data_IF_178800377031
#
_entry.id   IF_178800377031
#
_cell.length_a   1.000
_cell.length_b   1.000
_cell.length_c   1.000
_cell.angle_alpha   90.00
_cell.angle_beta   90.00
_cell.angle_gamma   90.00
#
_symmetry.space_group_name_H-M   'P 1'
#
loop_
_entity.id
_entity.type
_entity.pdbx_description
1 polymer ?
#
# COMPACT_ATOMS: atom_id res chain seq x y z
N UNK A 1 -9.89 -72.83 -7.37
CA UNK A 1 -8.88 -72.09 -6.13
C UNK A 1 -8.37 -70.95 -6.57
N UNK A 2 -9.41 -69.51 -7.03
CA UNK A 2 -8.75 -68.49 -7.59
C UNK A 2 -8.69 -67.34 -6.29
N UNK A 3 -7.07 -67.07 -5.80
CA UNK A 3 -7.32 -65.96 -4.46
C UNK A 3 -7.10 -64.35 -5.51
N UNK A 4 -7.96 -64.08 -4.78
CA UNK A 4 -8.14 -62.66 -5.39
C UNK A 4 -7.76 -61.51 -4.13
N UNK A 5 -6.66 -61.04 -4.78
CA UNK A 5 -5.42 -60.35 -4.26
C UNK A 5 -6.09 -58.64 -4.29
N UNK A 6 -6.92 -58.24 -2.73
CA UNK A 6 -7.71 -56.88 -2.35
C UNK A 6 -6.35 -55.70 -2.69
N UNK A 7 -6.22 -55.13 -3.58
CA UNK A 7 -5.48 -53.52 -3.56
C UNK A 7 -5.76 -52.65 -3.17
N UNK A 8 -5.27 -52.67 -1.53
CA UNK A 8 -5.62 -51.09 -0.96
C UNK A 8 -5.30 -49.72 -1.22
N UNK A 9 -5.86 -48.73 -2.02
CA UNK A 9 -5.34 -48.13 -2.29
C UNK A 9 -5.61 -46.89 -1.27
N UNK A 10 -4.07 -46.80 -0.49
CA UNK A 10 -4.37 -45.19 -0.08
C UNK A 10 -4.37 -43.60 -0.43
N UNK A 11 -5.39 -43.22 -0.40
CA UNK A 11 -5.51 -41.99 -0.70
C UNK A 11 -4.86 -41.42 0.08
N UNK A 12 -3.80 -40.41 0.06
CA UNK A 12 -3.23 -39.20 0.61
C UNK A 12 -3.76 -38.29 0.27
N UNK A 13 -4.78 -37.37 1.50
CA UNK A 13 -5.24 -36.08 1.16
C UNK A 13 -4.00 -35.47 1.36
N UNK A 14 -3.65 -34.72 0.43
CA UNK A 14 -3.10 -33.67 0.63
C UNK A 14 -3.88 -32.18 1.51
N UNK A 15 -3.61 -31.64 2.49
CA UNK A 15 -3.56 -30.47 3.37
C UNK A 15 -2.92 -29.63 2.37
N UNK A 16 -3.61 -28.80 1.57
CA UNK A 16 -3.54 -27.92 1.05
C UNK A 16 -3.38 -26.52 2.06
N UNK A 17 -1.90 -26.59 2.67
CA UNK A 17 -2.12 -25.58 4.42
C UNK A 17 -2.53 -23.66 2.80
N UNK A 18 -3.41 -23.17 4.11
CA UNK A 18 -3.52 -21.84 2.92
C UNK A 18 -2.23 -21.20 4.37
N UNK A 19 -1.61 -20.42 3.44
CA UNK A 19 -0.28 -19.51 4.43
C UNK A 19 -1.09 -18.30 4.04
N UNK A 20 -1.49 -17.72 5.38
CA UNK A 20 -2.07 -16.59 5.56
C UNK A 20 -1.08 -15.43 5.68
N UNK A 21 -1.07 -14.48 4.56
CA UNK A 21 -0.06 -13.54 4.52
C UNK A 21 0.47 -12.97 5.59
N UNK A 22 1.54 -12.53 6.15
CA UNK A 22 2.15 -12.20 7.35
C UNK A 22 2.48 -11.27 7.22
N UNK A 23 1.31 -10.56 8.30
CA UNK A 23 1.49 -8.70 7.96
C UNK A 23 3.04 -9.07 8.92
N UNK A 24 4.25 -7.90 8.18
CA UNK A 24 5.43 -7.95 8.18
C UNK A 24 5.89 -6.14 8.35
N UNK A 25 5.91 -6.22 9.70
CA UNK A 25 6.99 -5.08 10.31
C UNK A 25 8.12 -5.56 9.92
N UNK A 26 8.84 -5.06 8.81
CA UNK A 26 10.15 -5.59 8.26
C UNK A 26 11.84 -4.89 9.38
N UNK A 27 11.57 -3.99 9.88
CA UNK A 27 12.28 -3.46 10.82
C UNK A 27 11.69 -2.29 11.87
N UNK A 28 12.56 -2.25 12.94
CA UNK A 28 11.98 -1.22 13.93
C UNK A 28 13.77 -1.20 14.57
N UNK A 29 13.40 0.52 15.05
CA UNK A 29 14.47 1.02 15.77
C UNK A 29 13.79 1.70 17.02
N UNK A 30 14.83 2.32 18.18
CA UNK A 30 14.17 3.01 19.21
C UNK A 30 13.27 4.54 18.62
N UNK A 31 13.59 5.05 17.16
CA UNK A 31 12.90 5.90 17.21
C UNK A 31 12.29 6.22 15.58
N UNK A 32 12.15 4.67 15.38
CA UNK A 32 11.14 4.47 13.60
C UNK A 32 10.98 2.97 13.82
N UNK A 33 10.20 2.97 12.64
CA UNK A 33 9.81 1.40 12.14
C UNK A 33 9.80 1.31 10.38
N UNK A 34 9.77 0.41 10.45
CA UNK A 34 9.49 -0.23 8.40
C UNK A 34 8.91 -1.27 8.76
N UNK A 35 7.06 -1.04 7.62
CA UNK A 35 6.33 -1.66 7.14
C UNK A 35 6.41 -2.42 5.62
N UNK A 36 6.15 -2.91 5.10
CA UNK A 36 6.23 -3.52 3.85
C UNK A 36 5.15 -4.40 3.66
N UNK A 37 4.05 -4.14 2.46
CA UNK A 37 2.86 -5.37 1.90
C UNK A 37 3.73 -5.62 0.44
N UNK A 38 3.13 -6.86 -0.16
CA UNK A 38 3.31 -6.63 -1.34
C UNK A 38 2.18 -7.43 -1.92
N UNK A 39 1.67 -7.27 -3.50
CA UNK A 39 0.52 -8.16 -3.95
C UNK A 39 0.76 -8.19 -5.19
N UNK A 40 0.30 -9.23 -5.99
CA UNK A 40 0.14 -9.06 -7.15
C UNK A 40 -1.53 -9.04 -8.02
N UNK A 41 -1.96 -7.77 -8.47
CA UNK A 41 -3.17 -7.82 -9.21
C UNK A 41 -3.55 -7.77 -10.66
N UNK A 42 -4.44 -8.53 -11.54
CA UNK A 42 -4.39 -8.60 -12.58
C UNK A 42 -5.45 -7.16 -13.19
N UNK A 43 -4.06 -6.49 -13.84
CA UNK A 43 -4.34 -5.80 -14.89
C UNK A 43 -2.76 -4.71 -15.02
N UNK A 44 -2.99 -4.48 -15.79
CA UNK A 44 -1.59 -3.35 -16.40
C UNK A 44 -1.35 -2.10 -15.74
N UNK A 45 0.11 -1.88 -15.26
CA UNK A 45 0.38 -0.74 -14.33
C UNK A 45 -0.46 0.37 -15.05
N UNK A 46 -1.00 0.74 -15.81
CA UNK A 46 -1.60 2.32 -16.44
C UNK A 46 -3.14 1.92 -15.52
N UNK A 47 -3.85 0.94 -15.70
CA UNK A 47 -5.29 0.75 -14.85
C UNK A 47 -4.61 0.83 -13.52
N UNK A 48 -3.93 0.15 -12.71
CA UNK A 48 -3.39 0.09 -11.44
C UNK A 48 -2.87 1.26 -10.93
N UNK A 49 -2.38 1.81 -12.21
CA UNK A 49 -1.81 3.66 -11.51
C UNK A 49 -3.45 4.54 -11.59
N UNK A 50 -4.09 4.12 -12.37
CA UNK A 50 -5.22 5.21 -12.09
C UNK A 50 -6.37 4.86 -11.15
N UNK A 51 -6.65 3.62 -10.45
CA UNK A 51 -7.10 3.14 -9.44
C UNK A 51 -6.08 3.68 -8.03
N UNK A 52 -4.79 3.87 -7.80
CA UNK A 52 -3.64 4.08 -6.59
C UNK A 52 -3.67 5.46 -6.48
N UNK A 53 -3.98 6.28 -7.95
CA UNK A 53 -4.46 7.87 -7.64
C UNK A 53 -5.98 8.33 -7.32
N UNK A 54 -6.95 7.50 -7.08
CA UNK A 54 -7.96 7.81 -6.53
C UNK A 54 -8.32 6.73 -5.37
N UNK A 55 -7.63 7.86 -4.10
CA UNK A 55 -7.60 6.96 -2.67
C UNK A 55 -9.22 6.85 -2.54
N UNK A 56 -10.45 7.65 -2.41
CA UNK A 56 -11.55 7.88 -1.88
C UNK A 56 -12.12 6.06 -2.56
N UNK A 57 -11.57 5.34 -3.62
CA UNK A 57 -12.01 4.43 -3.95
C UNK A 57 -11.80 3.06 -3.10
N UNK A 58 -10.90 2.94 -2.55
CA UNK A 58 -10.39 1.79 -1.62
C UNK A 58 -9.93 2.40 -0.10
N UNK A 59 -9.14 3.85 0.42
CA UNK A 59 -8.93 4.11 1.38
C UNK A 59 -10.04 3.74 2.19
N UNK A 60 -10.02 2.91 3.19
CA UNK A 60 -10.81 2.30 4.54
C UNK A 60 -11.25 4.02 5.31
N UNK A 61 -12.51 4.35 5.01
CA UNK A 61 -13.38 5.15 5.95
C UNK A 61 -13.00 5.39 7.62
N UNK A 62 -13.00 4.13 7.90
CA UNK A 62 -11.96 4.16 9.64
C UNK A 62 -10.96 4.42 9.62
N UNK A 63 -10.13 5.21 8.40
CA UNK A 63 -9.08 5.29 8.70
C UNK A 63 -8.94 6.90 8.26
N UNK A 64 -10.13 7.69 8.06
CA UNK A 64 -10.30 9.15 8.24
C UNK A 64 -10.71 10.15 8.91
N UNK A 65 -10.24 11.28 8.80
CA UNK A 65 -10.75 12.13 10.13
C UNK A 65 -12.11 12.43 10.04
N UNK A 66 -13.02 12.40 8.76
CA UNK A 66 -14.09 12.64 9.01
C UNK A 66 -15.50 11.72 8.72
N UNK A 67 -15.05 9.77 8.78
CA UNK A 67 -15.55 8.83 8.66
C UNK A 67 -15.95 8.50 7.32
N UNK A 68 -15.49 9.37 5.98
CA UNK A 68 -16.17 9.75 4.42
C UNK A 68 -15.04 9.43 3.44
N UNK A 69 -14.84 8.39 3.02
CA UNK A 69 -13.52 8.37 2.11
C UNK A 69 -13.75 8.91 1.05
N UNK A 70 -14.89 9.25 0.34
CA UNK A 70 -15.55 9.86 -0.66
C UNK A 70 -14.37 11.39 -0.66
N UNK A 71 -14.00 12.14 0.78
CA UNK A 71 -13.18 13.00 1.34
C UNK A 71 -11.91 13.29 1.07
N UNK A 72 -11.52 12.19 0.71
CA UNK A 72 -9.73 11.55 0.01
C UNK A 72 -10.03 12.15 -1.38
N UNK A 73 -8.44 13.17 -1.59
CA UNK A 73 -7.95 13.24 -3.15
C UNK A 73 -6.73 13.28 -2.92
N UNK A 74 -6.09 12.60 -4.33
CA UNK A 74 -4.77 12.93 -4.23
C UNK A 74 -4.04 13.49 -5.89
N UNK A 75 -3.32 14.69 -5.76
CA UNK A 75 -2.82 15.26 -6.83
C UNK A 75 -1.34 14.56 -7.30
N UNK A 76 -1.22 13.31 -8.03
CA UNK A 76 -0.24 12.98 -8.41
C UNK A 76 0.88 13.65 -9.31
N UNK A 77 1.16 14.67 -8.30
CA UNK A 77 2.43 15.52 -9.21
C UNK A 77 3.18 16.08 -7.61
N UNK A 78 4.67 16.26 -8.12
CA UNK A 78 5.64 16.65 -6.73
C UNK A 78 5.42 17.73 -6.39
N UNK A 79 4.95 18.15 -5.28
CA UNK A 79 4.31 19.02 -4.55
C UNK A 79 2.77 18.61 -4.00
N UNK A 80 2.20 17.92 -4.74
CA UNK A 80 0.97 17.60 -4.33
C UNK A 80 0.59 17.20 -3.32
N UNK A 81 -0.90 16.93 -3.35
CA UNK A 81 -1.29 16.57 -1.84
C UNK A 81 -2.12 15.61 -1.68
N UNK A 82 -2.00 14.57 -0.67
CA UNK A 82 -2.86 13.33 -0.22
C UNK A 82 -3.33 13.55 0.80
N UNK A 83 -4.90 14.43 0.95
CA UNK A 83 -5.63 14.90 1.84
C UNK A 83 -7.25 14.33 2.01
N UNK A 84 -7.52 15.18 2.76
CA UNK A 84 -8.70 15.14 3.03
C UNK A 84 -9.60 16.77 3.40
N UNK A 85 -10.86 16.43 2.67
CA UNK A 85 -11.86 17.54 3.03
C UNK A 85 -12.64 17.45 4.36
N UNK A 86 -12.30 18.54 4.63
CA UNK A 86 -13.71 18.36 6.25
C UNK A 86 -14.61 19.36 5.46
N UNK A 87 -15.69 18.51 5.59
CA UNK A 87 -17.15 19.23 5.15
C UNK A 87 -17.97 19.20 6.03
N UNK A 88 -19.19 20.42 6.28
CA UNK A 88 -20.37 20.83 6.83
C UNK A 88 -21.34 20.67 5.77
N UNK A 89 -22.36 20.21 6.34
CA UNK A 89 -23.44 20.63 5.80
C UNK A 89 -24.52 21.06 6.27
N UNK A 90 -24.80 22.74 5.40
CA UNK A 90 -25.43 23.57 5.92
C UNK A 90 -26.93 23.15 5.95
N UNK A 91 -27.96 23.83 6.53
CA UNK A 91 -29.41 23.62 7.09
C UNK A 91 -30.14 23.12 5.40
N UNK A 92 -29.37 24.19 4.63
CA UNK A 92 -29.77 24.25 2.70
C UNK A 92 -29.38 22.63 2.40
N UNK A 93 -28.43 21.67 3.13
CA UNK A 93 -27.98 20.61 2.49
C UNK A 93 -26.79 21.08 1.84
N UNK A 94 -26.35 22.20 1.56
CA UNK A 94 -25.02 22.46 1.08
C UNK A 94 -23.98 21.87 1.45
N UNK A 95 -23.03 21.08 0.97
CA UNK A 95 -21.80 21.04 1.73
C UNK A 95 -20.90 21.86 1.03
N UNK A 96 -20.15 22.56 2.14
CA UNK A 96 -18.93 23.15 1.82
C UNK A 96 -17.67 22.52 2.82
N UNK A 97 -16.93 23.24 2.30
CA UNK A 97 -14.92 22.28 2.41
C UNK A 97 -14.55 23.63 3.94
N UNK A 98 -15.04 23.41 4.79
CA UNK A 98 -14.13 24.15 5.90
C UNK A 98 -13.15 23.98 6.52
N UNK A 99 -12.04 22.99 5.99
CA UNK A 99 -11.18 22.87 6.33
C UNK A 99 -10.27 21.58 5.65
N UNK A 100 -9.28 21.25 6.12
CA UNK A 100 -9.01 19.74 5.33
C UNK A 100 -7.66 19.27 6.24
N UNK A 101 -7.17 18.27 6.34
CA UNK A 101 -6.20 17.44 6.71
C UNK A 101 -5.40 16.71 5.20
N UNK A 102 -4.02 17.22 5.58
CA UNK A 102 -3.01 16.79 4.50
C UNK A 102 -2.34 15.36 4.98
N UNK A 103 -2.54 14.36 5.10
CA UNK A 103 -2.44 13.08 5.00
C UNK A 103 -0.89 13.11 5.13
N UNK A 104 -0.38 13.48 3.53
CA UNK A 104 1.19 13.32 2.89
C UNK A 104 1.10 14.41 1.93
N UNK A 105 2.01 14.74 1.60
CA UNK A 105 2.66 15.00 0.21
C UNK A 105 3.55 14.40 -0.72
N UNK A 106 3.22 14.52 -2.10
CA UNK A 106 3.75 13.54 -3.22
C UNK A 106 5.39 14.38 -3.15
N UNK A 107 6.09 13.61 -3.37
CA UNK A 107 7.65 13.90 -3.17
C UNK A 107 8.12 13.09 -4.45
N UNK A 108 7.39 12.52 -5.59
CA UNK A 108 7.70 11.92 -6.46
C UNK A 108 6.40 10.97 -7.17
N UNK A 109 6.03 11.44 -8.42
CA UNK A 109 5.03 10.43 -8.85
C UNK A 109 5.77 10.26 -10.39
N UNK A 110 5.59 8.85 -10.85
CA UNK A 110 6.19 8.53 -12.17
C UNK A 110 4.65 7.36 -12.81
N UNK A 111 3.85 7.93 -13.55
CA UNK A 111 3.15 6.95 -13.90
C UNK A 111 3.48 5.80 -14.43
N UNK A 112 2.23 5.19 -13.91
CA UNK A 112 2.63 3.40 -13.75
C UNK A 112 3.50 2.85 -13.45
N UNK A 113 4.41 3.29 -12.31
CA UNK A 113 5.38 2.26 -11.92
C UNK A 113 5.85 3.13 -10.25
N UNK A 114 5.81 4.77 -10.17
CA UNK A 114 5.80 4.92 -8.88
C UNK A 114 5.37 6.03 -7.80
N UNK A 115 4.80 6.00 -6.98
CA UNK A 115 3.87 6.71 -6.28
C UNK A 115 4.89 7.00 -5.25
N UNK A 116 5.01 8.45 -4.50
CA UNK A 116 6.25 8.16 -3.34
C UNK A 116 5.84 9.37 -2.62
N UNK A 117 4.90 9.43 -1.66
CA UNK A 117 4.69 10.54 -0.29
C UNK A 117 5.35 10.10 1.04
N UNK A 118 5.66 11.84 1.44
CA UNK A 118 5.87 12.34 2.98
C UNK A 118 5.45 12.67 3.35
N UNK A 119 5.08 12.42 5.41
CA UNK A 119 4.34 13.17 6.25
C UNK A 119 3.95 11.74 6.89
N UNK A 120 3.10 11.87 7.69
CA UNK A 120 2.69 11.29 9.03
C UNK A 120 1.35 10.45 8.71
N UNK A 121 0.64 9.80 8.86
CA UNK A 121 -0.59 9.14 8.97
C UNK A 121 -1.10 8.98 10.10
N UNK A 122 -2.51 9.07 10.07
CA UNK A 122 -3.45 9.00 11.24
C UNK A 122 -2.78 9.85 12.60
N UNK A 123 -2.72 9.25 13.76
CA UNK A 123 -2.26 9.62 14.94
C UNK A 123 -1.38 9.78 15.13
N UNK A 124 -0.46 8.92 14.38
CA UNK A 124 1.11 9.58 13.65
C UNK A 124 1.61 11.25 13.77
N UNK A 125 0.37 11.88 12.98
CA UNK A 125 0.11 13.22 12.66
C UNK A 125 0.46 14.29 13.51
N UNK A 126 0.15 13.85 15.05
CA UNK A 126 0.63 14.50 16.13
C UNK A 126 1.65 14.80 17.00
N UNK A 127 2.70 13.51 16.14
CA UNK A 127 3.81 13.46 16.52
C UNK A 127 5.21 14.06 15.77
N UNK A 128 6.15 14.31 16.42
CA UNK A 128 7.45 15.00 16.08
C UNK A 128 7.89 13.85 14.90
N UNK A 129 7.17 12.93 13.78
CA UNK A 129 7.83 12.41 13.01
C UNK A 129 7.81 12.50 11.93
N UNK A 130 8.30 11.90 10.80
CA UNK A 130 7.85 12.19 9.29
C UNK A 130 7.90 10.34 8.84
N UNK A 131 7.37 10.27 7.56
CA UNK A 131 7.18 8.80 7.25
C UNK A 131 7.24 8.98 5.66
N UNK A 132 7.97 8.09 5.10
CA UNK A 132 8.06 8.34 3.80
C UNK A 132 7.56 6.96 3.10
N UNK A 133 6.01 6.99 2.26
CA UNK A 133 5.30 6.31 1.76
C UNK A 133 5.71 5.93 0.16
N UNK A 134 6.19 4.68 -0.03
CA UNK A 134 6.76 3.98 -1.23
C UNK A 134 5.60 3.06 -2.08
N UNK A 135 4.93 3.83 -3.23
CA UNK A 135 3.90 2.64 -3.52
C UNK A 135 4.71 2.38 -5.17
N UNK A 136 5.08 1.15 -5.43
CA UNK A 136 5.76 0.97 -6.61
C UNK A 136 5.40 0.06 -7.20
N UNK A 137 4.92 0.24 -8.72
CA UNK A 137 4.19 -0.39 -9.55
C UNK A 137 4.80 -1.63 -10.77
N UNK A 138 5.29 -2.55 -10.83
CA UNK A 138 6.15 -3.31 -11.68
C UNK A 138 4.93 -4.37 -12.68
N UNK A 139 5.63 -4.29 -14.02
CA UNK A 139 4.57 -5.17 -14.51
C UNK A 139 4.98 -6.37 -14.97
N UNK A 140 4.34 -7.40 -14.72
CA UNK A 140 4.23 -8.86 -14.71
C UNK A 140 3.05 -9.58 -15.72
N UNK A 141 3.93 -9.54 -16.63
CA UNK A 141 3.03 -10.17 -17.91
C UNK A 141 1.62 -9.38 -18.03
N UNK A 142 0.57 -9.87 -17.97
CA UNK A 142 -0.66 -9.00 -17.74
C UNK A 142 -1.47 -8.48 -16.52
N UNK A 143 0.02 -8.81 -15.72
CA UNK A 143 -0.37 -8.51 -13.81
C UNK A 143 0.45 -7.08 -13.63
N UNK A 144 0.16 -6.53 -12.82
CA UNK A 144 1.27 -5.72 -11.89
C UNK A 144 1.55 -6.42 -10.32
N UNK A 145 2.50 -6.05 -10.15
CA UNK A 145 3.48 -6.29 -8.73
C UNK A 145 3.01 -5.11 -8.35
N UNK A 146 1.98 -4.71 -7.07
CA UNK A 146 2.22 -3.56 -6.06
C UNK A 146 2.55 -3.85 -4.80
N UNK A 147 3.68 -3.17 -4.64
CA UNK A 147 4.35 -2.73 -2.89
C UNK A 147 3.95 -1.60 -2.75
N UNK A 148 3.77 -1.88 -1.15
CA UNK A 148 3.82 -0.41 -0.52
C UNK A 148 4.84 -0.75 0.60
N UNK A 149 5.52 0.29 0.95
CA UNK A 149 6.68 0.39 1.95
C UNK A 149 6.63 1.78 2.26
N UNK A 150 6.11 1.86 3.86
CA UNK A 150 6.00 2.58 4.25
C UNK A 150 7.13 2.77 5.87
N UNK A 151 8.24 3.89 5.97
CA UNK A 151 9.07 4.49 6.30
C UNK A 151 8.47 5.28 7.27
N UNK A 152 8.78 5.10 8.51
CA UNK A 152 8.50 6.20 9.97
C UNK A 152 9.95 6.36 10.79
N UNK A 153 10.24 7.84 10.82
CA UNK A 153 11.17 8.24 12.21
C UNK A 153 10.99 9.27 12.79
N UNK A 154 11.80 9.56 13.82
CA UNK A 154 11.72 10.96 14.77
C UNK A 154 11.01 10.62 16.00
N UNK A 155 10.94 11.55 16.53
CA UNK A 155 10.87 11.68 18.18
C UNK A 155 9.31 10.99 18.41
N UNK A 156 8.80 10.31 18.22
CA UNK A 156 6.71 9.85 18.86
C UNK A 156 7.29 9.05 20.51
N UNK A 157 5.76 9.25 21.59
CA UNK A 157 5.35 9.55 22.35
C UNK A 157 4.67 7.91 22.20
N UNK A 158 4.22 7.20 21.20
CA UNK A 158 3.67 5.65 21.12
C UNK A 158 4.94 4.96 20.76
N UNK A 159 5.26 3.83 22.25
CA UNK A 159 6.42 2.88 22.10
C UNK A 159 6.19 2.51 20.68
N UNK A 160 7.65 2.12 19.73
CA UNK A 160 7.53 1.66 18.67
C UNK A 160 6.68 0.12 18.32
N UNK A 161 6.90 -0.79 19.63
CA UNK A 161 6.44 -2.15 19.66
C UNK A 161 4.92 -2.00 19.28
N UNK A 162 4.02 -0.92 19.67
CA UNK A 162 2.55 -0.67 19.89
C UNK A 162 1.76 0.07 18.58
N UNK A 163 2.86 0.87 18.01
CA UNK A 163 2.63 1.71 17.04
C UNK A 163 2.72 1.17 15.60
N UNK A 164 3.61 0.56 15.42
CA UNK A 164 4.08 -0.10 14.21
C UNK A 164 3.12 -1.37 13.55
N UNK A 165 3.19 -2.30 14.68
CA UNK A 165 1.74 -3.54 14.30
C UNK A 165 0.46 -2.99 13.44
N UNK A 166 0.31 -1.39 14.55
CA UNK A 166 -1.27 -0.76 14.34
C UNK A 166 -0.62 0.03 12.85
N UNK A 167 0.31 0.17 12.51
CA UNK A 167 0.25 0.87 11.12
C UNK A 167 0.61 -0.16 9.93
N UNK A 168 1.38 -1.04 10.67
CA UNK A 168 1.34 -2.43 9.33
C UNK A 168 -0.10 -2.58 8.69
N UNK A 169 -1.18 -2.99 10.32
CA UNK A 169 -2.31 -3.74 9.72
C UNK A 169 -3.30 -2.63 8.40
N UNK A 170 -3.18 -1.23 8.87
CA UNK A 170 -3.70 -0.03 8.41
C UNK A 170 -2.82 -0.32 6.77
N UNK A 171 -1.73 0.06 6.69
CA UNK A 171 -0.83 -0.23 5.28
C UNK A 171 -1.13 -1.47 4.36
N UNK A 172 -1.41 -2.57 4.76
CA UNK A 172 -1.80 -3.39 4.63
C UNK A 172 -3.44 -3.45 3.96
N UNK A 173 -4.22 -3.56 5.01
CA UNK A 173 -5.47 -3.10 4.24
C UNK A 173 -5.62 -2.37 3.19
N UNK A 174 -5.15 -0.98 3.00
CA UNK A 174 -5.06 -0.28 2.08
C UNK A 174 -5.05 -1.15 0.81
N UNK A 175 -4.03 -1.55 0.79
CA UNK A 175 -3.30 -2.28 -0.33
C UNK A 175 -4.53 -3.87 -0.77
N UNK A 176 -4.68 -4.16 0.31
CA UNK A 176 -5.74 -5.02 0.44
C UNK A 176 -7.02 -4.61 -0.59
N UNK A 177 -7.50 -4.08 -0.28
CA UNK A 177 -8.91 -2.85 -0.42
C UNK A 177 -8.56 -2.37 -1.93
N UNK A 178 -7.10 -1.91 -2.22
CA UNK A 178 -6.95 -1.54 -3.70
C UNK A 178 -7.14 -2.82 -4.70
N UNK A 179 -6.08 -3.86 -4.46
CA UNK A 179 -6.51 -5.19 -4.56
C UNK A 179 -7.19 -5.55 -5.36
N UNK A 180 -8.31 -5.91 -4.44
CA UNK A 180 -9.67 -6.08 -4.37
C UNK A 180 -10.39 -5.26 -5.49
N UNK A 181 -9.96 -4.38 -6.32
CA UNK A 181 -10.48 -3.44 -7.28
C UNK A 181 -10.64 -4.13 -8.58
N UNK A 182 -9.22 -5.10 -8.69
CA UNK A 182 -8.76 -6.13 -9.84
C UNK A 182 -8.69 -7.38 -9.34
N UNK A 183 -10.29 -8.21 -9.38
CA UNK A 183 -10.16 -9.41 -9.02
C UNK A 183 -9.97 -9.99 -10.44
N UNK A 184 -8.94 -11.48 -10.01
CA UNK A 184 -8.34 -12.09 -11.20
C UNK A 184 -9.48 -12.96 -11.05
N UNK A 185 -9.46 -13.79 -12.90
CA UNK A 185 -10.78 -14.86 -13.04
C UNK A 185 -10.69 -15.73 -12.20
N UNK A 186 -9.73 -15.72 -10.77
CA UNK A 186 -10.22 -17.06 -10.35
C UNK A 186 -9.86 -16.44 -8.44
N UNK A 187 -10.61 -15.08 -8.63
CA UNK A 187 -10.87 -14.96 -7.31
C UNK A 187 -10.00 -13.50 -6.53
N UNK A 188 -9.63 -12.98 -5.32
CA UNK A 188 -9.06 -12.31 -5.31
C UNK A 188 -7.41 -12.54 -5.30
N UNK A 189 -6.56 -11.26 -5.72
CA UNK A 189 -5.04 -11.98 -6.01
C UNK A 189 -4.43 -12.70 -4.93
N UNK A 190 -3.47 -14.03 -5.92
CA UNK A 190 -3.04 -14.95 -4.48
C UNK A 190 -1.90 -13.99 -3.91
N UNK A 191 -1.88 -14.10 -2.71
CA UNK A 191 0.03 -13.39 -2.40
C UNK A 191 1.28 -14.19 -3.03
N UNK A 192 1.73 -13.82 -3.43
CA UNK A 192 3.48 -14.32 -3.76
C UNK A 192 4.03 -14.22 -2.35
N UNK A 193 5.03 -15.49 -2.56
CA UNK A 193 5.86 -15.85 -1.35
C UNK A 193 6.70 -14.58 -1.48
N UNK A 194 7.39 -14.30 -0.08
CA UNK A 194 7.96 -13.60 0.09
C UNK A 194 9.61 -14.00 -0.63
N UNK A 195 9.87 -12.94 -1.56
CA UNK A 195 11.25 -13.61 -2.37
C UNK A 195 11.08 -13.99 -3.21
N UNK A 196 9.85 -13.73 -4.14
CA UNK A 196 10.08 -14.15 -5.60
C UNK A 196 10.45 -12.89 -6.63
N UNK A 197 10.50 -11.21 -5.92
CA UNK A 197 11.03 -10.20 -6.46
C UNK A 197 11.84 -9.75 -6.67
N UNK A 198 13.32 -9.65 -7.25
CA UNK A 198 14.08 -8.89 -7.56
C UNK A 198 13.98 -8.05 -6.52
N UNK A 199 15.03 -6.85 -6.25
CA UNK A 199 14.90 -5.78 -5.40
C UNK A 199 14.54 -4.65 -6.50
N UNK A 200 13.67 -4.24 -6.25
CA UNK A 200 13.36 -3.11 -7.51
C UNK A 200 14.58 -1.82 -6.87
N UNK A 201 15.55 -2.19 -7.49
CA UNK A 201 16.52 -1.44 -7.35
C UNK A 201 15.84 0.07 -7.53
N UNK A 202 15.90 1.65 -6.65
CA UNK A 202 15.96 2.65 -5.88
C UNK A 202 17.27 3.34 -7.29
N UNK A 203 17.75 2.79 -8.61
CA UNK A 203 18.99 3.70 -9.39
C UNK A 203 18.15 4.54 -9.38
N UNK A 204 18.06 5.87 -8.46
CA UNK A 204 18.20 7.38 -9.51
C UNK A 204 19.09 7.38 -10.27
N UNK A 205 18.39 7.40 -10.91
CA UNK A 205 19.22 8.37 -12.55
C UNK A 205 20.31 9.25 -12.11
N UNK A 206 21.71 9.17 -11.74
CA UNK A 206 22.53 9.44 -11.61
C UNK A 206 22.49 10.36 -12.90
N UNK A 207 21.94 12.50 -12.43
CA UNK A 207 22.40 12.84 -13.53
C UNK A 207 24.20 13.39 -13.27
N UNK A 208 24.67 12.56 -13.93
CA UNK A 208 26.43 12.91 -14.28
C UNK A 208 26.35 14.80 -14.03
N UNK A 209 27.38 15.63 -13.29
CA UNK A 209 27.33 16.81 -13.31
C UNK A 209 28.83 16.98 -14.25
N UNK A 210 29.08 16.56 -15.18
CA UNK A 210 29.78 16.99 -16.72
C UNK A 210 29.38 17.00 -17.70
N UNK A 211 29.01 18.26 -18.39
CA UNK A 211 29.21 18.44 -19.58
C UNK A 211 28.62 20.13 -19.73
N UNK A 212 29.45 21.11 -19.19
CA UNK A 212 29.29 22.62 -19.56
C UNK A 212 30.50 23.11 -19.65
N UNK A 213 31.88 22.84 -20.57
CA UNK A 213 32.54 23.38 -21.11
C UNK A 213 33.00 23.18 -22.79
N UNK A 214 32.20 24.53 -23.26
CA UNK A 214 33.04 24.94 -24.84
C UNK A 214 31.66 26.61 -24.71
#
# INVERSE_FOLDING_TARGET
>A
MIKQASRMFLAVAALSGVTVAKAEVTNTADNGFTVQHQTVVSGNSGAVWKALIAPSRYWNADHSWTGDAENFYLIPQAGGCFCELIRTTSDDNIKSADGSVQHMRVIYAHNGKMLRLSGALGPLQGEAVTGTLTMQLQPQGDNTVLRFTYKVGGYMEFPVDQIAPAVDGVIGEQLARLSALFPGPDGPATDLPAGAADPIDDEGSGVSPDDDQN
#
